data_IF_735406987417
#
_entry.id   IF_735406987417
#
_cell.length_a   1.000
_cell.length_b   1.000
_cell.length_c   1.000
_cell.angle_alpha   90.00
_cell.angle_beta   90.00
_cell.angle_gamma   90.00
#
_symmetry.space_group_name_H-M   'P 1'
#
loop_
_entity.id
_entity.type
_entity.pdbx_description
1 polymer ?
#
# COMPACT_ATOMS: atom_id res chain seq x y z
N UNK A 1 11.90 3.99 -17.25
CA UNK A 1 12.69 2.63 -16.05
C UNK A 1 11.03 3.29 -14.66
N UNK A 2 10.32 2.38 -15.36
CA UNK A 2 8.92 3.09 -14.65
C UNK A 2 8.57 1.74 -13.94
N UNK A 3 9.19 2.04 -12.15
CA UNK A 3 8.15 1.16 -11.33
C UNK A 3 6.89 1.25 -11.01
N UNK A 4 6.62 0.28 -11.37
CA UNK A 4 5.11 -0.27 -11.19
C UNK A 4 4.63 0.12 -9.47
N UNK A 5 3.47 1.35 -9.88
CA UNK A 5 3.05 1.20 -7.96
C UNK A 5 2.84 0.42 -7.27
N UNK A 6 3.13 0.60 -5.97
CA UNK A 6 3.13 -0.78 -5.05
C UNK A 6 0.95 -0.08 -4.62
N UNK A 7 0.78 -1.20 -4.46
CA UNK A 7 -0.91 -1.30 -3.78
C UNK A 7 -0.82 -0.65 -2.68
N UNK A 8 0.04 -0.90 -1.73
CA UNK A 8 -0.04 -0.27 -0.39
C UNK A 8 1.65 0.45 0.09
N UNK A 9 1.70 1.47 0.02
CA UNK A 9 2.64 2.26 0.37
C UNK A 9 2.11 2.45 1.81
N UNK A 10 3.59 3.08 2.63
CA UNK A 10 3.31 3.13 4.27
C UNK A 10 4.76 3.79 4.42
N UNK A 11 4.79 4.84 5.32
CA UNK A 11 5.54 5.79 5.94
C UNK A 11 5.88 5.28 7.69
N UNK A 12 6.17 5.28 8.52
CA UNK A 12 6.67 5.43 9.94
C UNK A 12 7.25 6.55 10.15
N UNK A 13 6.98 7.35 10.77
CA UNK A 13 6.46 8.69 11.69
C UNK A 13 6.51 8.27 13.16
N UNK A 14 7.95 7.87 13.66
CA UNK A 14 7.83 7.81 15.45
C UNK A 14 7.06 6.37 15.49
N UNK A 15 5.72 6.60 16.10
CA UNK A 15 4.98 5.45 16.89
C UNK A 15 4.26 5.45 16.13
N UNK A 16 4.34 5.85 14.39
CA UNK A 16 2.66 5.96 14.10
C UNK A 16 3.29 5.26 12.33
N UNK A 17 2.37 4.32 12.18
CA UNK A 17 2.41 3.99 10.28
C UNK A 17 1.68 4.57 10.19
N UNK A 18 1.85 5.52 9.03
CA UNK A 18 0.76 6.08 7.74
C UNK A 18 0.86 4.94 6.70
N UNK A 19 -0.54 4.31 6.81
CA UNK A 19 -0.74 3.50 5.23
C UNK A 19 -1.78 3.81 3.60
N UNK A 20 -1.17 4.49 2.42
CA UNK A 20 -1.70 4.79 1.93
C UNK A 20 -1.91 3.44 0.67
N UNK A 21 -3.20 3.47 0.26
CA UNK A 21 -3.71 2.83 -0.73
C UNK A 21 -3.86 3.24 -1.85
N UNK A 22 -2.94 2.79 -2.55
CA UNK A 22 -2.90 3.40 -3.96
C UNK A 22 -3.04 2.44 -5.37
N UNK A 23 -4.28 1.95 -5.40
CA UNK A 23 -5.12 0.80 -6.26
C UNK A 23 -6.05 1.57 -7.08
N UNK A 24 -6.40 2.29 -7.68
CA UNK A 24 -7.16 3.01 -8.12
C UNK A 24 -7.96 2.57 -9.32
N UNK A 25 -9.32 2.45 -9.79
CA UNK A 25 -9.85 3.88 -9.51
C UNK A 25 -10.37 3.67 -8.51
N UNK A 26 -11.26 2.56 -7.54
CA UNK A 26 -11.85 2.43 -6.24
C UNK A 26 -10.72 2.13 -4.80
N UNK A 27 -9.60 1.89 -5.05
CA UNK A 27 -8.83 1.33 -3.97
C UNK A 27 -8.96 0.33 -3.12
N UNK A 28 -9.70 -0.55 -3.99
CA UNK A 28 -10.84 -1.91 -3.27
C UNK A 28 -9.24 -2.78 -2.89
N UNK A 29 -9.46 -3.73 -1.61
CA UNK A 29 -8.37 -4.77 -1.10
C UNK A 29 -8.34 -5.87 -2.68
N UNK A 30 -7.19 -5.47 -2.83
CA UNK A 30 -6.86 -6.99 -3.38
C UNK A 30 -5.64 -8.61 -2.75
N UNK A 31 -5.60 -9.50 -3.05
CA UNK A 31 -4.72 -10.26 -2.69
C UNK A 31 -3.74 -9.93 -2.19
N UNK A 32 -3.25 -8.43 -2.99
CA UNK A 32 -1.93 -8.59 -3.30
C UNK A 32 -1.77 -7.34 -2.50
N UNK A 33 -2.74 -6.24 -2.27
CA UNK A 33 -2.69 -4.95 -1.39
C UNK A 33 -2.97 -5.80 0.23
N UNK A 34 -3.94 -6.78 0.44
CA UNK A 34 -3.53 -7.92 1.47
C UNK A 34 -1.95 -8.23 1.89
N UNK A 35 -1.38 -9.07 0.71
CA UNK A 35 -0.41 -9.58 1.16
C UNK A 35 0.20 -8.69 1.67
N UNK A 36 0.64 -7.15 1.07
CA UNK A 36 1.66 -6.29 1.21
C UNK A 36 1.40 -5.95 2.40
N UNK A 37 0.20 -6.08 3.55
CA UNK A 37 -0.07 -5.41 4.64
C UNK A 37 0.95 -6.54 5.12
N UNK A 38 0.77 -7.83 5.44
CA UNK A 38 0.54 -8.84 6.27
C UNK A 38 1.70 -9.05 7.05
N UNK A 39 2.90 -8.71 6.90
CA UNK A 39 4.47 -9.22 7.33
C UNK A 39 4.87 -10.53 6.63
#
# INVERSE_FOLDING_TARGET
MSSTPQAIEHTIQNHVAMITMNNPPANTWTADSLHALKV
#
